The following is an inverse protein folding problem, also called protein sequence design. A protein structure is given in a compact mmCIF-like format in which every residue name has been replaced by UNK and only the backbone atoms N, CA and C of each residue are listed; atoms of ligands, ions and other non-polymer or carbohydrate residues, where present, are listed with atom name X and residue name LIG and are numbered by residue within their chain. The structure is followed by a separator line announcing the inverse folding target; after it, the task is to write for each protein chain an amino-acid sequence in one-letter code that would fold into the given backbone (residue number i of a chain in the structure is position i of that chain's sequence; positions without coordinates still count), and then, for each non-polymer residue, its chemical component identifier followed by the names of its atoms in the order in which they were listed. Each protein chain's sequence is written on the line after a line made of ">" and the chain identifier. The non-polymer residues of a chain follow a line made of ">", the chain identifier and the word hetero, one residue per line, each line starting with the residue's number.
data_IF_971210501686
#
_entry.id   IF_971210501686
#
_cell.length_a   1.000
_cell.length_b   1.000
_cell.length_c   1.000
_cell.angle_alpha   90.00
_cell.angle_beta   90.00
_cell.angle_gamma   90.00
#
_symmetry.space_group_name_H-M   'P 1'
#
loop_
_entity.id
_entity.type
_entity.pdbx_description
1 polymer ?
2 non-polymer ?
3 non-polymer ?
4 non-polymer ?
5 water ?
#
# COMPACT_ATOMS: atom_id res chain seq x y z
N UNK A 22 -6.39 -21.33 -3.25
CA UNK A 22 -5.43 -20.28 -3.63
C UNK A 22 -6.13 -18.91 -3.63
N UNK A 23 -5.51 -17.93 -2.97
CA UNK A 23 -6.10 -16.62 -2.73
C UNK A 23 -5.22 -15.56 -3.39
N UNK A 24 -5.84 -14.70 -4.20
CA UNK A 24 -5.09 -13.60 -4.79
C UNK A 24 -5.11 -13.59 -6.29
N UNK A 25 -5.94 -14.43 -6.90
CA UNK A 25 -5.99 -14.49 -8.35
C UNK A 25 -7.30 -14.04 -8.97
N UNK A 26 -8.21 -13.53 -8.14
CA UNK A 26 -9.53 -13.15 -8.65
C UNK A 26 -9.41 -12.00 -9.64
N UNK A 27 -10.33 -11.96 -10.60
CA UNK A 27 -10.31 -10.94 -11.66
C UNK A 27 -11.02 -9.68 -11.18
N UNK A 28 -10.36 -8.54 -11.33
CA UNK A 28 -10.86 -7.26 -10.84
C UNK A 28 -10.94 -6.30 -12.02
N UNK A 29 -12.13 -5.78 -12.29
CA UNK A 29 -12.41 -5.02 -13.51
C UNK A 29 -13.17 -3.74 -13.19
N UNK A 30 -12.49 -2.74 -12.64
CA UNK A 30 -13.20 -1.48 -12.34
C UNK A 30 -13.73 -0.80 -13.58
N UNK A 31 -13.07 -0.95 -14.72
CA UNK A 31 -13.53 -0.33 -15.96
C UNK A 31 -14.93 -0.80 -16.38
N UNK A 32 -15.47 -1.85 -15.78
CA UNK A 32 -16.81 -2.31 -16.15
C UNK A 32 -17.92 -1.57 -15.43
N UNK A 33 -17.61 -0.63 -14.54
CA UNK A 33 -18.62 0.09 -13.76
C UNK A 33 -18.39 1.59 -13.89
N UNK A 34 -19.47 2.36 -14.05
CA UNK A 34 -19.33 3.80 -14.24
C UNK A 34 -18.86 4.48 -12.95
N UNK A 35 -18.22 5.64 -13.11
CA UNK A 35 -17.64 6.33 -11.96
C UNK A 35 -18.66 6.58 -10.86
N UNK A 36 -19.88 6.98 -11.24
CA UNK A 36 -20.88 7.34 -10.25
C UNK A 36 -21.31 6.14 -9.42
N UNK A 37 -21.56 5.00 -10.07
CA UNK A 37 -21.94 3.80 -9.33
C UNK A 37 -20.83 3.34 -8.38
N UNK A 38 -19.57 3.45 -8.80
CA UNK A 38 -18.48 3.03 -7.92
C UNK A 38 -18.36 3.97 -6.73
N UNK A 39 -18.45 5.28 -6.98
CA UNK A 39 -18.47 6.23 -5.87
C UNK A 39 -19.63 5.94 -4.93
N UNK A 40 -20.80 5.57 -5.47
CA UNK A 40 -21.95 5.25 -4.63
C UNK A 40 -21.71 4.00 -3.80
N UNK A 41 -21.11 2.95 -4.39
CA UNK A 41 -20.72 1.79 -3.58
C UNK A 41 -19.73 2.19 -2.49
N UNK A 42 -18.79 3.08 -2.82
CA UNK A 42 -17.85 3.52 -1.80
C UNK A 42 -18.51 4.28 -0.68
N UNK A 43 -19.52 5.09 -1.01
CA UNK A 43 -20.28 5.78 0.03
C UNK A 43 -21.00 4.76 0.92
N UNK A 44 -21.54 3.70 0.33
CA UNK A 44 -22.20 2.66 1.10
C UNK A 44 -21.22 1.93 2.01
N UNK A 45 -20.03 1.63 1.51
CA UNK A 45 -19.00 1.02 2.35
C UNK A 45 -18.61 1.93 3.51
N UNK A 46 -18.48 3.23 3.24
CA UNK A 46 -18.10 4.14 4.31
C UNK A 46 -19.12 4.12 5.45
N UNK A 47 -20.39 3.91 5.14
CA UNK A 47 -21.42 3.89 6.17
C UNK A 47 -21.32 2.66 7.07
N UNK A 48 -20.80 1.54 6.57
CA UNK A 48 -20.98 0.28 7.28
C UNK A 48 -19.71 -0.52 7.52
N UNK A 49 -18.64 -0.34 6.75
CA UNK A 49 -17.45 -1.16 6.93
C UNK A 49 -16.79 -0.80 8.26
N UNK A 50 -16.64 -1.79 9.15
CA UNK A 50 -16.11 -1.56 10.47
C UNK A 50 -17.11 -1.07 11.50
N UNK A 51 -18.38 -0.92 11.13
CA UNK A 51 -19.40 -0.41 12.03
C UNK A 51 -19.85 -1.50 13.01
N UNK A 52 -20.50 -1.09 14.10
CA UNK A 52 -20.91 -2.03 15.12
C UNK A 52 -22.11 -2.88 14.71
N UNK A 53 -23.03 -2.30 13.92
CA UNK A 53 -24.19 -3.04 13.43
C UNK A 53 -23.87 -3.41 11.99
N UNK A 54 -23.39 -4.61 11.71
CA UNK A 54 -23.06 -4.96 10.34
C UNK A 54 -24.31 -5.02 9.47
N UNK A 55 -24.10 -4.88 8.19
CA UNK A 55 -25.14 -4.86 7.18
C UNK A 55 -24.77 -5.91 6.14
N UNK A 56 -25.67 -6.26 5.22
CA UNK A 56 -25.28 -7.22 4.18
C UNK A 56 -24.02 -6.81 3.42
N UNK A 57 -23.88 -5.53 3.07
CA UNK A 57 -22.67 -5.08 2.38
C UNK A 57 -21.43 -5.30 3.25
N UNK A 58 -21.50 -4.93 4.54
CA UNK A 58 -20.35 -5.15 5.40
C UNK A 58 -20.08 -6.64 5.61
N UNK A 59 -21.14 -7.44 5.74
CA UNK A 59 -20.93 -8.88 5.87
C UNK A 59 -20.26 -9.43 4.61
N UNK A 60 -20.77 -9.01 3.45
CA UNK A 60 -20.17 -9.42 2.18
C UNK A 60 -18.67 -9.15 2.16
N UNK A 61 -18.28 -7.93 2.53
CA UNK A 61 -16.88 -7.50 2.51
C UNK A 61 -16.10 -8.00 3.72
N UNK A 62 -16.71 -8.85 4.55
CA UNK A 62 -16.02 -9.54 5.63
C UNK A 62 -15.76 -11.01 5.31
N UNK A 63 -16.20 -11.49 4.15
CA UNK A 63 -16.04 -12.88 3.78
C UNK A 63 -17.26 -13.75 3.99
N UNK A 64 -18.38 -13.19 4.44
CA UNK A 64 -19.59 -13.96 4.70
C UNK A 64 -20.50 -13.98 3.47
N UNK A 65 -21.13 -15.11 3.14
CA UNK A 65 -22.13 -15.11 2.07
C UNK A 65 -23.35 -14.31 2.50
N UNK A 66 -23.95 -13.58 1.56
CA UNK A 66 -25.09 -12.74 1.88
C UNK A 66 -26.24 -13.03 0.93
N UNK A 67 -27.46 -12.80 1.43
CA UNK A 67 -28.68 -12.88 0.62
C UNK A 67 -28.71 -11.72 -0.37
N UNK A 68 -28.77 -11.99 -1.67
CA UNK A 68 -28.74 -10.88 -2.64
C UNK A 68 -29.92 -9.94 -2.52
N UNK A 69 -31.08 -10.39 -2.04
CA UNK A 69 -32.21 -9.48 -1.88
C UNK A 69 -31.97 -8.47 -0.77
N UNK A 70 -31.37 -8.91 0.35
CA UNK A 70 -30.96 -7.96 1.39
C UNK A 70 -29.94 -6.98 0.84
N UNK A 71 -28.97 -7.50 0.09
CA UNK A 71 -27.97 -6.66 -0.56
C UNK A 71 -28.62 -5.62 -1.48
N UNK A 72 -29.60 -6.05 -2.27
CA UNK A 72 -30.24 -5.15 -3.23
C UNK A 72 -30.93 -4.00 -2.51
N UNK A 73 -31.58 -4.28 -1.38
CA UNK A 73 -32.25 -3.22 -0.64
C UNK A 73 -31.23 -2.23 -0.08
N UNK A 74 -30.02 -2.69 0.20
CA UNK A 74 -29.05 -1.77 0.78
C UNK A 74 -28.37 -0.91 -0.29
N UNK A 75 -27.86 -1.53 -1.36
CA UNK A 75 -27.07 -0.81 -2.35
C UNK A 75 -27.82 -0.57 -3.66
N UNK A 76 -29.02 -1.12 -3.81
CA UNK A 76 -29.77 -0.95 -5.04
C UNK A 76 -29.46 -2.01 -6.07
N UNK A 77 -30.37 -2.14 -7.05
CA UNK A 77 -30.15 -3.12 -8.11
C UNK A 77 -28.95 -2.75 -8.96
N UNK A 78 -28.77 -1.45 -9.22
CA UNK A 78 -27.56 -0.94 -9.87
C UNK A 78 -26.33 -1.31 -9.07
N UNK A 79 -26.38 -1.08 -7.75
CA UNK A 79 -25.24 -1.40 -6.91
C UNK A 79 -24.94 -2.89 -6.92
N UNK A 80 -25.97 -3.71 -6.84
CA UNK A 80 -25.78 -5.15 -6.88
C UNK A 80 -25.06 -5.56 -8.15
N UNK A 81 -25.48 -5.02 -9.29
CA UNK A 81 -24.85 -5.40 -10.56
C UNK A 81 -23.42 -4.87 -10.63
N UNK A 82 -23.18 -3.68 -10.07
CA UNK A 82 -21.81 -3.15 -10.04
C UNK A 82 -20.88 -4.04 -9.24
N UNK A 83 -21.36 -4.56 -8.11
CA UNK A 83 -20.55 -5.50 -7.33
C UNK A 83 -20.10 -6.67 -8.18
N UNK A 84 -21.02 -7.21 -8.99
CA UNK A 84 -20.70 -8.32 -9.88
C UNK A 84 -19.77 -7.89 -11.01
N UNK A 85 -20.14 -6.81 -11.72
CA UNK A 85 -19.38 -6.41 -12.90
C UNK A 85 -17.93 -6.08 -12.56
N UNK A 86 -17.69 -5.49 -11.38
CA UNK A 86 -16.36 -5.10 -10.96
C UNK A 86 -15.53 -6.27 -10.44
N UNK A 87 -16.15 -7.40 -10.11
CA UNK A 87 -15.43 -8.46 -9.44
C UNK A 87 -15.40 -8.34 -7.93
N UNK A 88 -16.11 -7.37 -7.36
CA UNK A 88 -16.19 -7.30 -5.91
C UNK A 88 -17.03 -8.42 -5.32
N UNK A 89 -17.88 -9.05 -6.13
CA UNK A 89 -18.72 -10.13 -5.63
C UNK A 89 -18.98 -11.11 -6.77
N UNK A 90 -19.30 -12.34 -6.39
CA UNK A 90 -19.75 -13.37 -7.32
C UNK A 90 -21.06 -13.95 -6.80
N UNK A 91 -21.94 -14.29 -7.73
CA UNK A 91 -23.21 -14.93 -7.40
C UNK A 91 -22.94 -16.43 -7.33
N UNK A 92 -22.92 -16.99 -6.11
CA UNK A 92 -22.70 -18.41 -5.94
C UNK A 92 -23.92 -19.24 -6.33
N UNK A 93 -25.07 -18.61 -6.57
CA UNK A 93 -26.30 -19.33 -6.82
C UNK A 93 -27.45 -18.83 -5.97
N UNK A 94 -27.36 -19.00 -4.66
CA UNK A 94 -28.35 -18.45 -3.73
C UNK A 94 -27.78 -17.38 -2.83
N UNK A 95 -26.45 -17.22 -2.79
CA UNK A 95 -25.82 -16.16 -2.03
C UNK A 95 -24.79 -15.46 -2.91
N UNK A 96 -24.45 -14.23 -2.53
CA UNK A 96 -23.29 -13.52 -3.03
C UNK A 96 -22.14 -13.66 -2.04
N UNK A 97 -20.92 -13.76 -2.57
CA UNK A 97 -19.72 -13.73 -1.74
C UNK A 97 -18.67 -12.87 -2.42
N UNK A 98 -17.70 -12.42 -1.64
CA UNK A 98 -16.62 -11.59 -2.16
C UNK A 98 -15.27 -12.24 -1.91
N UNK A 99 -14.35 -12.20 -2.88
CA UNK A 99 -12.98 -12.62 -2.60
C UNK A 99 -12.17 -11.56 -1.88
N UNK A 100 -12.71 -10.35 -1.70
CA UNK A 100 -11.98 -9.23 -1.11
C UNK A 100 -12.51 -8.88 0.27
N UNK A 101 -11.74 -8.09 1.00
CA UNK A 101 -12.09 -7.67 2.35
C UNK A 101 -12.04 -6.15 2.43
N UNK A 102 -13.02 -5.57 3.09
CA UNK A 102 -13.11 -4.14 3.19
C UNK A 102 -12.51 -3.60 4.47
N UNK A 103 -12.02 -2.38 4.37
CA UNK A 103 -11.36 -1.65 5.45
C UNK A 103 -11.77 -0.19 5.37
N UNK A 104 -11.85 0.44 6.54
CA UNK A 104 -12.04 1.89 6.61
C UNK A 104 -10.99 2.44 7.58
N UNK A 105 -10.18 3.37 7.09
CA UNK A 105 -9.10 3.91 7.88
C UNK A 105 -8.69 5.26 7.30
N UNK A 106 -8.33 6.19 8.18
CA UNK A 106 -7.77 7.47 7.74
C UNK A 106 -8.63 8.15 6.68
N UNK A 107 -9.94 8.06 6.83
CA UNK A 107 -10.86 8.74 5.95
C UNK A 107 -11.11 8.09 4.59
N UNK A 108 -10.56 6.91 4.34
CA UNK A 108 -10.77 6.24 3.05
C UNK A 108 -11.31 4.84 3.29
N UNK A 109 -11.93 4.28 2.25
CA UNK A 109 -12.33 2.88 2.24
C UNK A 109 -11.41 2.13 1.30
N UNK A 110 -11.06 0.89 1.66
CA UNK A 110 -10.07 0.12 0.92
C UNK A 110 -10.52 -1.32 0.86
N UNK A 111 -10.46 -1.93 -0.33
CA UNK A 111 -10.56 -3.36 -0.46
C UNK A 111 -9.17 -3.95 -0.68
N UNK A 112 -8.91 -5.10 -0.07
CA UNK A 112 -7.72 -5.85 -0.44
C UNK A 112 -8.00 -7.33 -0.26
N UNK A 113 -6.98 -8.14 -0.49
CA UNK A 113 -7.12 -9.56 -0.25
C UNK A 113 -7.21 -9.81 1.26
N UNK A 114 -7.87 -10.90 1.66
CA UNK A 114 -7.80 -11.31 3.06
C UNK A 114 -6.39 -11.69 3.46
N UNK A 115 -6.10 -11.57 4.75
CA UNK A 115 -4.81 -11.96 5.29
C UNK A 115 -4.78 -13.48 5.39
N UNK A 116 -3.94 -14.13 4.60
CA UNK A 116 -3.88 -15.59 4.56
C UNK A 116 -2.42 -16.04 4.56
N UNK A 117 -2.21 -17.28 5.01
CA UNK A 117 -0.87 -17.86 5.13
C UNK A 117 -0.13 -17.81 3.79
N UNK A 118 1.20 -17.84 3.88
CA UNK A 118 2.04 -17.69 2.70
C UNK A 118 1.79 -18.80 1.68
N UNK A 119 1.50 -20.02 2.14
CA UNK A 119 1.43 -21.15 1.23
C UNK A 119 0.21 -21.10 0.33
N UNK A 120 -0.81 -20.30 0.65
CA UNK A 120 -2.02 -20.27 -0.16
C UNK A 120 -2.14 -18.99 -0.98
N UNK A 121 -1.10 -18.15 -1.00
CA UNK A 121 -1.18 -16.89 -1.74
C UNK A 121 -0.87 -17.10 -3.22
N UNK A 122 -1.69 -16.51 -4.09
CA UNK A 122 -1.45 -16.45 -5.52
C UNK A 122 -0.22 -15.59 -5.84
N UNK A 123 0.34 -15.80 -7.05
CA UNK A 123 1.41 -14.92 -7.54
C UNK A 123 1.05 -13.45 -7.35
N UNK A 124 -0.22 -13.11 -7.57
CA UNK A 124 -0.69 -11.73 -7.63
C UNK A 124 -1.49 -11.34 -6.39
N UNK A 125 -1.32 -12.10 -5.30
CA UNK A 125 -1.84 -11.72 -3.99
C UNK A 125 -1.42 -10.29 -3.64
N UNK A 126 -2.34 -9.54 -3.05
CA UNK A 126 -2.13 -8.13 -2.73
C UNK A 126 -2.04 -7.98 -1.21
N UNK A 127 -1.01 -7.25 -0.75
CA UNK A 127 -0.78 -6.93 0.66
C UNK A 127 -2.12 -6.64 1.33
N UNK A 128 -2.53 -7.46 2.31
CA UNK A 128 -3.86 -7.33 2.90
C UNK A 128 -3.93 -6.19 3.91
N UNK A 129 -3.02 -5.22 3.76
CA UNK A 129 -2.85 -4.09 4.67
C UNK A 129 -2.15 -4.55 5.94
N UNK A 130 -1.06 -5.31 5.80
CA UNK A 130 -0.30 -5.73 6.97
C UNK A 130 0.15 -4.53 7.80
N UNK A 131 0.78 -3.55 7.15
CA UNK A 131 1.30 -2.41 7.91
C UNK A 131 0.73 -1.05 7.51
N UNK A 132 -0.16 -0.98 6.52
CA UNK A 132 -0.57 0.32 5.95
C UNK A 132 -1.09 1.29 7.01
N UNK A 133 -1.94 0.81 7.92
CA UNK A 133 -2.50 1.73 8.89
C UNK A 133 -1.39 2.34 9.76
N UNK A 134 -0.45 1.50 10.21
CA UNK A 134 0.70 2.02 10.93
C UNK A 134 1.49 3.00 10.08
N UNK A 135 1.77 2.65 8.82
CA UNK A 135 2.62 3.50 8.00
C UNK A 135 1.99 4.88 7.76
N UNK A 136 0.68 4.92 7.53
CA UNK A 136 0.01 6.21 7.33
C UNK A 136 0.22 7.11 8.53
N UNK A 137 0.24 6.54 9.72
CA UNK A 137 0.43 7.34 10.93
C UNK A 137 1.87 7.85 11.03
N UNK A 138 2.84 7.13 10.45
CA UNK A 138 4.22 7.60 10.42
C UNK A 138 4.43 8.72 9.40
N UNK A 139 3.62 8.75 8.34
CA UNK A 139 3.88 9.66 7.21
C UNK A 139 3.75 11.12 7.60
N UNK A 140 4.63 11.95 7.04
CA UNK A 140 4.59 13.39 7.27
C UNK A 140 3.31 13.99 6.68
N UNK A 141 2.83 15.06 7.31
CA UNK A 141 1.54 15.63 6.92
C UNK A 141 1.66 16.66 5.79
N UNK A 142 2.84 16.87 5.23
CA UNK A 142 3.04 17.86 4.16
C UNK A 142 2.20 17.54 2.93
N UNK A 143 2.12 18.53 2.04
CA UNK A 143 1.56 18.36 0.70
C UNK A 143 2.50 18.91 -0.35
N UNK A 144 2.03 18.88 -1.60
CA UNK A 144 2.85 19.39 -2.68
C UNK A 144 2.23 19.13 -4.03
N UNK A 145 3.09 19.07 -5.05
CA UNK A 145 2.61 18.97 -6.43
C UNK A 145 2.35 17.53 -6.84
N UNK A 146 3.41 16.72 -6.97
CA UNK A 146 3.29 15.35 -7.47
C UNK A 146 3.75 14.36 -6.42
N UNK A 147 2.95 13.31 -6.20
CA UNK A 147 3.30 12.24 -5.29
C UNK A 147 3.36 10.92 -6.04
N UNK A 148 4.22 10.03 -5.56
CA UNK A 148 4.42 8.72 -6.19
C UNK A 148 4.38 7.63 -5.12
N UNK A 149 3.54 6.63 -5.33
CA UNK A 149 3.41 5.48 -4.45
C UNK A 149 4.02 4.28 -5.18
N UNK A 150 5.26 3.91 -4.82
CA UNK A 150 5.94 2.78 -5.45
C UNK A 150 5.47 1.48 -4.84
N UNK A 151 5.10 0.52 -5.69
CA UNK A 151 4.48 -0.70 -5.22
C UNK A 151 3.16 -0.42 -4.54
N UNK A 152 2.20 0.11 -5.29
CA UNK A 152 1.02 0.66 -4.67
C UNK A 152 0.08 -0.42 -4.11
N UNK A 153 0.18 -1.66 -4.60
CA UNK A 153 -0.65 -2.74 -4.05
C UNK A 153 -2.14 -2.46 -4.17
N UNK A 154 -2.83 -2.43 -3.03
CA UNK A 154 -4.26 -2.08 -3.02
C UNK A 154 -4.50 -0.62 -3.37
N UNK A 155 -3.47 0.22 -3.33
CA UNK A 155 -3.63 1.64 -3.57
C UNK A 155 -3.75 2.48 -2.32
N UNK A 156 -3.75 1.84 -1.14
CA UNK A 156 -4.14 2.48 0.11
C UNK A 156 -3.33 3.76 0.36
N UNK A 157 -2.01 3.72 0.15
CA UNK A 157 -1.23 4.91 0.47
C UNK A 157 -1.50 6.04 -0.53
N UNK A 158 -1.76 5.71 -1.79
CA UNK A 158 -2.16 6.73 -2.77
C UNK A 158 -3.47 7.41 -2.36
N UNK A 159 -4.41 6.64 -1.80
CA UNK A 159 -5.70 7.23 -1.42
C UNK A 159 -5.52 8.34 -0.39
N UNK A 160 -4.63 8.15 0.59
CA UNK A 160 -4.54 9.14 1.67
C UNK A 160 -3.72 10.36 1.24
N UNK A 161 -2.82 10.17 0.28
CA UNK A 161 -2.07 11.29 -0.31
C UNK A 161 -2.92 12.15 -1.22
N UNK A 162 -4.11 11.69 -1.61
CA UNK A 162 -4.86 12.36 -2.68
C UNK A 162 -5.34 13.73 -2.28
N UNK A 163 -5.57 13.96 -0.98
CA UNK A 163 -6.17 15.22 -0.57
C UNK A 163 -5.21 16.38 -0.77
N UNK A 164 -3.91 16.17 -0.54
CA UNK A 164 -2.99 17.29 -0.45
C UNK A 164 -1.93 17.29 -1.55
N UNK A 165 -2.02 16.42 -2.53
CA UNK A 165 -1.13 16.47 -3.68
C UNK A 165 -1.96 16.71 -4.92
N UNK A 166 -1.46 17.59 -5.79
CA UNK A 166 -2.21 17.89 -7.01
C UNK A 166 -2.40 16.65 -7.85
N UNK A 167 -1.43 15.74 -7.83
CA UNK A 167 -1.50 14.49 -8.56
C UNK A 167 -0.83 13.40 -7.74
N UNK A 168 -1.39 12.19 -7.82
CA UNK A 168 -0.81 11.02 -7.16
C UNK A 168 -0.76 9.92 -8.20
N UNK A 169 0.40 9.30 -8.34
CA UNK A 169 0.63 8.21 -9.27
C UNK A 169 1.06 7.01 -8.45
N UNK A 170 0.37 5.88 -8.63
CA UNK A 170 0.77 4.62 -8.03
C UNK A 170 1.27 3.69 -9.11
N UNK A 171 2.35 2.94 -8.80
CA UNK A 171 2.97 2.03 -9.74
C UNK A 171 3.07 0.66 -9.11
N UNK A 172 2.75 -0.39 -9.87
CA UNK A 172 2.99 -1.75 -9.42
C UNK A 172 3.27 -2.63 -10.62
N UNK A 173 4.13 -3.63 -10.42
CA UNK A 173 4.39 -4.67 -11.43
C UNK A 173 3.34 -5.76 -11.39
N UNK A 174 2.48 -5.75 -10.37
CA UNK A 174 1.38 -6.69 -10.27
C UNK A 174 0.16 -6.08 -10.96
N UNK A 175 -0.28 -6.62 -12.10
CA UNK A 175 -1.42 -6.00 -12.81
C UNK A 175 -2.71 -6.07 -12.03
N UNK A 176 -2.89 -7.10 -11.19
CA UNK A 176 -4.07 -7.18 -10.35
C UNK A 176 -4.08 -6.08 -9.30
N UNK A 177 -2.89 -5.74 -8.79
CA UNK A 177 -2.78 -4.61 -7.87
C UNK A 177 -3.20 -3.31 -8.56
N UNK A 178 -2.80 -3.12 -9.81
CA UNK A 178 -3.16 -1.91 -10.53
C UNK A 178 -4.67 -1.80 -10.67
N UNK A 179 -5.32 -2.91 -11.04
CA UNK A 179 -6.78 -2.90 -11.17
C UNK A 179 -7.44 -2.63 -9.83
N UNK A 180 -6.95 -3.27 -8.78
CA UNK A 180 -7.53 -3.07 -7.45
C UNK A 180 -7.31 -1.63 -6.97
N UNK A 181 -6.11 -1.07 -7.22
CA UNK A 181 -5.87 0.33 -6.90
C UNK A 181 -6.84 1.24 -7.64
N UNK A 182 -7.07 0.97 -8.93
CA UNK A 182 -8.02 1.78 -9.68
C UNK A 182 -9.42 1.65 -9.09
N UNK A 183 -9.80 0.44 -8.74
CA UNK A 183 -11.10 0.24 -8.10
C UNK A 183 -11.19 1.06 -6.81
N UNK A 184 -10.17 0.99 -5.96
CA UNK A 184 -10.24 1.71 -4.68
C UNK A 184 -10.26 3.22 -4.89
N UNK A 185 -9.49 3.74 -5.85
CA UNK A 185 -9.58 5.17 -6.11
C UNK A 185 -10.99 5.56 -6.53
N UNK A 186 -11.64 4.72 -7.35
CA UNK A 186 -12.98 5.03 -7.84
C UNK A 186 -14.01 4.89 -6.73
N UNK A 187 -13.84 3.91 -5.84
CA UNK A 187 -14.72 3.80 -4.67
C UNK A 187 -14.66 5.06 -3.82
N UNK A 188 -13.49 5.66 -3.69
CA UNK A 188 -13.34 6.87 -2.88
C UNK A 188 -13.64 8.16 -3.64
N UNK A 189 -14.03 8.05 -4.91
CA UNK A 189 -14.43 9.24 -5.64
C UNK A 189 -13.27 10.16 -5.97
N UNK A 190 -12.07 9.61 -6.11
CA UNK A 190 -10.89 10.41 -6.32
C UNK A 190 -10.71 10.65 -7.81
N UNK A 191 -10.28 11.86 -8.15
CA UNK A 191 -10.02 12.22 -9.54
C UNK A 191 -8.54 12.33 -9.87
N UNK A 192 -7.72 12.74 -8.90
CA UNK A 192 -6.32 13.05 -9.13
C UNK A 192 -5.38 11.89 -8.85
N UNK A 193 -5.90 10.67 -8.74
CA UNK A 193 -5.10 9.49 -8.39
C UNK A 193 -5.13 8.54 -9.58
N UNK A 194 -3.96 8.24 -10.15
CA UNK A 194 -3.89 7.32 -11.29
C UNK A 194 -2.84 6.25 -11.04
N UNK A 195 -2.96 5.15 -11.78
CA UNK A 195 -2.11 3.99 -11.53
C UNK A 195 -1.59 3.45 -12.84
N UNK A 196 -0.37 2.92 -12.79
CA UNK A 196 0.34 2.41 -13.96
C UNK A 196 1.01 1.09 -13.63
N UNK A 197 0.90 0.13 -14.56
CA UNK A 197 1.59 -1.15 -14.40
C UNK A 197 3.00 -1.03 -14.98
N UNK A 198 3.98 -1.54 -14.25
CA UNK A 198 5.34 -1.49 -14.74
C UNK A 198 6.32 -1.78 -13.63
N UNK A 199 7.60 -1.76 -14.02
CA UNK A 199 8.69 -2.21 -13.17
C UNK A 199 9.36 -0.97 -12.57
N UNK A 200 9.22 -0.81 -11.25
CA UNK A 200 9.83 0.28 -10.47
C UNK A 200 9.57 1.60 -11.19
N UNK A 201 10.59 2.43 -11.46
CA UNK A 201 10.33 3.80 -11.94
C UNK A 201 10.07 3.89 -13.44
N UNK A 202 10.11 2.79 -14.18
CA UNK A 202 9.88 2.86 -15.64
C UNK A 202 8.59 3.61 -16.00
N UNK A 203 7.44 3.36 -15.37
CA UNK A 203 6.24 4.11 -15.74
C UNK A 203 6.06 5.46 -15.05
N UNK A 204 7.04 5.92 -14.26
CA UNK A 204 6.88 7.16 -13.49
C UNK A 204 7.76 8.23 -14.13
N UNK A 205 7.15 9.04 -15.00
CA UNK A 205 7.88 10.10 -15.68
C UNK A 205 8.06 11.32 -14.79
N UNK A 206 9.19 12.00 -14.97
CA UNK A 206 9.44 13.27 -14.31
C UNK A 206 9.89 13.11 -12.87
N UNK A 207 9.70 14.19 -12.12
CA UNK A 207 10.12 14.26 -10.73
C UNK A 207 8.91 14.39 -9.83
N UNK A 208 9.10 14.01 -8.57
CA UNK A 208 8.02 13.96 -7.60
C UNK A 208 8.47 14.67 -6.33
N UNK A 209 7.55 15.39 -5.70
CA UNK A 209 7.88 16.00 -4.42
C UNK A 209 7.67 15.04 -3.25
N UNK A 210 7.06 13.89 -3.50
CA UNK A 210 6.77 12.93 -2.43
C UNK A 210 6.86 11.54 -3.04
N UNK A 211 7.65 10.65 -2.42
CA UNK A 211 7.73 9.26 -2.85
C UNK A 211 7.58 8.40 -1.61
N UNK A 212 6.60 7.51 -1.61
CA UNK A 212 6.40 6.56 -0.51
C UNK A 212 6.55 5.15 -1.07
N UNK A 213 7.01 4.22 -0.22
CA UNK A 213 7.35 2.88 -0.69
C UNK A 213 7.24 1.95 0.51
N UNK A 214 6.13 1.23 0.61
CA UNK A 214 6.02 0.10 1.53
C UNK A 214 6.68 -1.07 0.81
N UNK A 215 7.97 -1.24 1.07
CA UNK A 215 8.77 -2.07 0.17
C UNK A 215 8.48 -3.55 0.42
N UNK A 216 8.54 -4.36 -0.63
CA UNK A 216 8.38 -5.82 -0.46
C UNK A 216 9.68 -6.45 0.01
N UNK A 217 10.02 -6.19 1.28
CA UNK A 217 11.19 -6.78 1.91
C UNK A 217 10.82 -7.23 3.32
N UNK A 218 11.35 -8.39 3.70
CA UNK A 218 11.10 -8.87 5.05
C UNK A 218 12.22 -9.82 5.45
N UNK A 219 12.04 -11.14 5.27
CA UNK A 219 13.01 -12.10 5.77
C UNK A 219 13.82 -12.78 4.66
N UNK A 220 13.79 -12.25 3.44
CA UNK A 220 14.42 -12.94 2.31
C UNK A 220 15.84 -12.48 2.04
N UNK A 221 16.35 -11.45 2.73
CA UNK A 221 17.74 -11.08 2.51
C UNK A 221 17.96 -10.52 1.11
N UNK A 222 19.05 -10.97 0.46
CA UNK A 222 19.44 -10.48 -0.87
C UNK A 222 18.70 -11.13 -2.02
N UNK A 223 17.90 -12.16 -1.80
CA UNK A 223 17.41 -12.98 -2.90
C UNK A 223 15.92 -12.79 -3.09
N UNK A 224 15.53 -12.56 -4.34
CA UNK A 224 14.12 -12.47 -4.71
C UNK A 224 13.42 -13.77 -4.38
N UNK A 225 12.30 -13.67 -3.68
CA UNK A 225 11.40 -14.80 -3.48
C UNK A 225 10.14 -14.64 -4.32
N UNK A 226 9.42 -13.55 -4.13
CA UNK A 226 8.22 -13.26 -4.91
C UNK A 226 7.97 -11.76 -4.83
N UNK A 227 6.83 -11.31 -5.35
CA UNK A 227 6.58 -9.88 -5.43
C UNK A 227 6.45 -9.20 -4.06
N UNK A 228 6.16 -9.94 -2.98
CA UNK A 228 6.07 -9.35 -1.64
C UNK A 228 7.35 -9.54 -0.83
N UNK A 229 8.30 -10.37 -1.30
CA UNK A 229 9.63 -10.51 -0.70
C UNK A 229 10.62 -10.55 -1.87
N UNK A 230 10.99 -9.37 -2.37
CA UNK A 230 11.70 -9.26 -3.64
C UNK A 230 13.20 -9.15 -3.49
N UNK A 231 13.73 -9.09 -2.28
CA UNK A 231 15.17 -9.04 -2.08
C UNK A 231 15.71 -7.63 -1.95
N UNK A 232 16.89 -7.53 -1.35
CA UNK A 232 17.56 -6.24 -1.26
C UNK A 232 17.72 -5.54 -2.62
N UNK A 233 17.88 -6.26 -3.75
CA UNK A 233 18.01 -5.54 -5.04
C UNK A 233 16.86 -4.61 -5.37
N UNK A 234 15.64 -4.85 -4.88
CA UNK A 234 14.58 -3.89 -5.14
C UNK A 234 14.83 -2.57 -4.41
N UNK A 235 15.41 -2.64 -3.20
CA UNK A 235 15.81 -1.41 -2.51
C UNK A 235 16.96 -0.71 -3.22
N UNK A 236 17.91 -1.49 -3.73
CA UNK A 236 19.03 -0.90 -4.44
C UNK A 236 18.55 -0.14 -5.67
N UNK A 237 17.71 -0.77 -6.49
CA UNK A 237 17.12 -0.06 -7.63
C UNK A 237 16.38 1.18 -7.18
N UNK A 238 15.57 1.05 -6.12
CA UNK A 238 14.78 2.18 -5.64
C UNK A 238 15.69 3.34 -5.26
N UNK A 239 16.66 3.08 -4.38
CA UNK A 239 17.45 4.20 -3.86
C UNK A 239 18.43 4.74 -4.90
N UNK A 240 18.94 3.88 -5.81
CA UNK A 240 19.82 4.40 -6.85
C UNK A 240 19.10 5.43 -7.72
N UNK A 241 17.81 5.24 -7.95
CA UNK A 241 17.07 6.14 -8.81
C UNK A 241 16.31 7.24 -8.09
N UNK A 242 16.28 7.22 -6.75
CA UNK A 242 15.59 8.29 -6.02
C UNK A 242 16.10 9.68 -6.39
N UNK A 243 17.41 9.95 -6.38
CA UNK A 243 17.84 11.33 -6.69
C UNK A 243 17.35 11.84 -8.03
N UNK A 244 17.37 11.02 -9.08
CA UNK A 244 16.90 11.56 -10.36
C UNK A 244 15.38 11.64 -10.45
N UNK A 245 14.65 11.00 -9.52
CA UNK A 245 13.19 11.09 -9.51
C UNK A 245 12.64 12.04 -8.44
N UNK A 246 13.50 12.63 -7.60
CA UNK A 246 13.04 13.43 -6.47
C UNK A 246 13.18 14.91 -6.77
N UNK A 247 12.09 15.64 -6.61
CA UNK A 247 12.15 17.10 -6.69
C UNK A 247 12.92 17.66 -5.51
N UNK A 248 13.80 18.64 -5.77
CA UNK A 248 14.61 19.25 -4.72
C UNK A 248 13.78 19.57 -3.49
N UNK A 249 14.32 19.20 -2.32
CA UNK A 249 13.61 19.40 -1.07
C UNK A 249 12.45 18.45 -0.83
N UNK A 250 12.26 17.45 -1.68
CA UNK A 250 11.15 16.53 -1.55
C UNK A 250 11.34 15.53 -0.42
N UNK A 251 10.34 14.66 -0.26
CA UNK A 251 10.30 13.70 0.84
C UNK A 251 10.21 12.30 0.27
N UNK A 252 11.03 11.40 0.80
CA UNK A 252 10.92 9.98 0.51
C UNK A 252 10.69 9.25 1.84
N UNK A 253 9.76 8.29 1.82
CA UNK A 253 9.42 7.52 3.03
C UNK A 253 9.34 6.05 2.63
N UNK A 254 10.04 5.18 3.37
CA UNK A 254 10.15 3.77 3.03
C UNK A 254 9.97 2.90 4.26
N UNK A 255 9.03 1.96 4.21
CA UNK A 255 9.05 0.82 5.12
C UNK A 255 9.96 -0.27 4.55
N UNK A 256 10.93 -0.73 5.33
CA UNK A 256 11.86 -1.72 4.80
C UNK A 256 12.43 -2.60 5.89
N UNK A 257 12.74 -3.84 5.52
CA UNK A 257 13.63 -4.69 6.31
C UNK A 257 15.07 -4.38 5.93
N UNK A 258 15.96 -4.42 6.91
CA UNK A 258 17.36 -4.07 6.69
C UNK A 258 18.25 -5.14 7.33
N UNK A 259 19.24 -5.62 6.58
CA UNK A 259 20.14 -6.67 7.05
C UNK A 259 21.52 -6.08 7.29
N UNK A 260 22.00 -6.16 8.53
CA UNK A 260 23.37 -5.77 8.86
C UNK A 260 24.23 -7.03 8.97
N UNK A 261 25.33 -7.04 8.26
CA UNK A 261 26.26 -8.14 8.32
C UNK A 261 27.56 -7.66 8.95
N UNK A 262 28.35 -8.57 9.51
CA UNK A 262 29.63 -8.17 10.12
C UNK A 262 30.46 -7.34 9.16
N UNK A 263 30.88 -6.17 9.63
CA UNK A 263 31.65 -5.27 8.79
C UNK A 263 30.90 -4.70 7.61
N UNK A 264 29.59 -4.91 7.53
CA UNK A 264 28.82 -4.59 6.31
C UNK A 264 27.40 -4.19 6.71
N UNK A 265 27.25 -3.03 7.34
CA UNK A 265 25.91 -2.59 7.75
C UNK A 265 25.09 -2.09 6.57
N UNK A 266 23.77 -2.28 6.68
CA UNK A 266 22.86 -1.78 5.64
C UNK A 266 23.10 -0.30 5.35
N UNK A 267 23.26 0.51 6.39
CA UNK A 267 23.32 1.96 6.23
C UNK A 267 24.46 2.37 5.29
N UNK A 268 25.52 1.58 5.20
CA UNK A 268 26.64 1.92 4.33
C UNK A 268 26.29 1.67 2.87
N UNK A 269 25.63 0.55 2.58
CA UNK A 269 25.19 0.29 1.22
C UNK A 269 24.16 1.33 0.79
N UNK A 270 23.23 1.64 1.67
CA UNK A 270 22.23 2.67 1.42
C UNK A 270 22.87 4.02 1.05
N UNK A 271 23.84 4.47 1.85
CA UNK A 271 24.51 5.73 1.53
C UNK A 271 25.15 5.67 0.13
N UNK A 272 25.69 4.52 -0.23
CA UNK A 272 26.31 4.38 -1.54
C UNK A 272 25.25 4.44 -2.64
N UNK A 273 24.12 3.74 -2.46
CA UNK A 273 23.07 3.77 -3.47
C UNK A 273 22.56 5.19 -3.70
N UNK A 274 22.26 5.90 -2.61
CA UNK A 274 21.68 7.23 -2.67
C UNK A 274 22.68 8.30 -3.11
N UNK A 275 23.98 7.98 -3.20
CA UNK A 275 24.98 9.02 -3.34
C UNK A 275 24.86 10.06 -2.23
N UNK A 276 24.65 9.58 -1.01
CA UNK A 276 24.02 10.39 0.03
C UNK A 276 24.80 11.66 0.33
N UNK A 277 26.13 11.54 0.50
CA UNK A 277 26.90 12.72 0.86
C UNK A 277 27.09 13.64 -0.34
N UNK A 278 27.37 13.06 -1.52
CA UNK A 278 27.57 13.86 -2.72
C UNK A 278 26.33 14.70 -3.04
N UNK A 279 25.15 14.11 -2.91
CA UNK A 279 23.89 14.80 -3.19
C UNK A 279 23.41 15.68 -2.05
N UNK A 280 24.10 15.71 -0.91
CA UNK A 280 23.65 16.54 0.19
C UNK A 280 22.30 16.16 0.75
N UNK A 281 21.91 14.90 0.62
CA UNK A 281 20.62 14.48 1.15
C UNK A 281 20.72 14.28 2.66
N UNK A 282 19.61 14.50 3.35
CA UNK A 282 19.45 14.14 4.74
C UNK A 282 18.55 12.92 4.84
N UNK A 283 19.01 11.91 5.58
CA UNK A 283 18.30 10.64 5.69
C UNK A 283 18.24 10.25 7.16
N UNK A 284 17.07 9.84 7.62
CA UNK A 284 16.98 9.28 8.96
C UNK A 284 16.32 7.91 8.90
N UNK A 285 16.92 6.93 9.58
CA UNK A 285 16.36 5.60 9.71
C UNK A 285 15.84 5.44 11.13
N UNK A 286 14.54 5.17 11.25
CA UNK A 286 13.90 4.88 12.53
C UNK A 286 13.76 3.38 12.65
N UNK A 287 14.55 2.77 13.54
CA UNK A 287 14.52 1.32 13.70
C UNK A 287 13.54 0.93 14.81
N UNK A 288 12.55 0.12 14.45
CA UNK A 288 11.53 -0.30 15.42
C UNK A 288 11.74 -1.72 15.92
N UNK A 289 11.94 -2.69 15.01
CA UNK A 289 12.08 -4.08 15.40
C UNK A 289 13.49 -4.55 15.04
N UNK A 290 13.98 -5.53 15.79
CA UNK A 290 15.32 -6.04 15.50
C UNK A 290 15.49 -7.44 16.06
N UNK A 291 16.31 -8.22 15.38
CA UNK A 291 16.60 -9.59 15.77
C UNK A 291 18.07 -9.85 15.49
N UNK A 292 18.83 -10.19 16.53
CA UNK A 292 20.24 -10.47 16.32
C UNK A 292 20.36 -11.74 15.48
N UNK A 293 21.40 -11.79 14.64
CA UNK A 293 21.60 -12.93 13.77
C UNK A 293 22.90 -13.63 14.13
N UNK A 294 22.94 -14.92 13.83
CA UNK A 294 24.16 -15.69 14.00
C UNK A 294 25.24 -15.14 13.07
N UNK A 295 26.33 -14.65 13.69
CA UNK A 295 27.45 -13.89 13.10
C UNK A 295 27.58 -12.58 13.86
N UNK A 296 26.60 -12.29 14.71
CA UNK A 296 26.58 -11.00 15.37
C UNK A 296 26.07 -9.86 14.52
N UNK A 297 25.65 -10.13 13.28
CA UNK A 297 24.93 -9.13 12.50
C UNK A 297 23.53 -8.91 13.06
N UNK A 298 22.66 -8.28 12.27
CA UNK A 298 21.38 -7.91 12.83
C UNK A 298 20.35 -7.75 11.72
N UNK A 299 19.13 -8.21 11.97
CA UNK A 299 17.99 -7.92 11.12
C UNK A 299 17.17 -6.81 11.77
N UNK A 300 16.69 -5.87 10.96
CA UNK A 300 15.92 -4.76 11.46
C UNK A 300 14.70 -4.53 10.57
N UNK A 301 13.63 -4.04 11.17
CA UNK A 301 12.54 -3.41 10.41
C UNK A 301 12.41 -1.97 10.85
N UNK A 302 12.32 -1.06 9.88
CA UNK A 302 12.29 0.33 10.24
C UNK A 302 11.65 1.19 9.17
N UNK A 303 11.79 2.51 9.36
CA UNK A 303 11.12 3.51 8.55
C UNK A 303 12.16 4.53 8.15
N UNK A 304 12.44 4.62 6.85
CA UNK A 304 13.50 5.48 6.32
C UNK A 304 12.88 6.71 5.69
N UNK A 305 13.43 7.89 6.03
CA UNK A 305 12.91 9.16 5.59
C UNK A 305 14.03 9.97 4.97
N UNK A 306 13.80 10.45 3.76
CA UNK A 306 14.59 11.52 3.17
C UNK A 306 13.76 12.78 3.27
N UNK A 307 14.35 13.84 3.81
CA UNK A 307 13.66 15.11 4.05
C UNK A 307 14.70 16.20 4.10
N UNK A 308 14.30 17.46 3.89
CA UNK A 308 15.27 18.56 4.04
C UNK A 308 15.91 18.54 5.42
N UNK A 309 17.18 18.93 5.45
CA UNK A 309 17.92 18.98 6.68
C UNK A 309 19.40 18.96 6.40
N UNK A 310 20.21 18.95 7.46
CA UNK A 310 21.66 18.87 7.26
C UNK A 310 22.05 17.53 6.65
N UNK A 311 23.04 17.57 5.75
CA UNK A 311 23.43 16.37 5.02
C UNK A 311 23.88 15.30 6.01
N UNK A 312 23.56 14.05 5.70
CA UNK A 312 24.04 12.95 6.50
C UNK A 312 22.99 11.90 6.74
N UNK A 313 23.38 10.81 7.38
CA UNK A 313 22.48 9.74 7.77
C UNK A 313 22.51 9.62 9.28
N UNK A 314 21.34 9.61 9.90
CA UNK A 314 21.26 9.37 11.34
C UNK A 314 20.32 8.21 11.60
N UNK A 315 20.68 7.43 12.61
CA UNK A 315 19.98 6.20 12.99
C UNK A 315 19.42 6.40 14.39
N UNK A 316 18.13 6.16 14.57
CA UNK A 316 17.53 6.25 15.89
C UNK A 316 16.68 5.02 16.14
N UNK A 317 16.63 4.62 17.41
CA UNK A 317 15.74 3.57 17.86
C UNK A 317 14.39 4.19 18.20
N UNK A 318 13.33 3.68 17.59
CA UNK A 318 11.98 4.11 17.90
C UNK A 318 11.06 2.90 17.80
N UNK A 319 10.69 2.30 18.91
CA UNK A 319 9.85 1.09 18.85
C UNK A 319 8.40 1.42 18.51
N UNK A 320 8.17 1.87 17.27
CA UNK A 320 6.85 2.37 16.94
C UNK A 320 5.84 1.24 16.78
N UNK A 321 6.28 0.02 16.46
CA UNK A 321 5.36 -1.12 16.47
C UNK A 321 4.78 -1.33 17.87
N UNK A 322 5.64 -1.34 18.89
CA UNK A 322 5.16 -1.50 20.27
C UNK A 322 4.18 -0.40 20.63
N UNK A 323 4.54 0.85 20.35
CA UNK A 323 3.65 1.97 20.68
C UNK A 323 2.32 1.83 19.97
N UNK A 324 2.35 1.37 18.71
CA UNK A 324 1.14 1.23 17.93
C UNK A 324 0.22 0.16 18.53
N UNK A 325 0.80 -0.98 18.94
CA UNK A 325 -0.02 -2.01 19.58
C UNK A 325 -0.65 -1.47 20.87
N UNK A 326 0.13 -0.72 21.66
CA UNK A 326 -0.40 -0.05 22.85
C UNK A 326 -1.64 0.76 22.50
N UNK A 327 -1.44 1.81 21.70
CA UNK A 327 -2.45 2.78 21.31
C UNK A 327 -2.04 3.40 19.97
N UNK A 328 -2.80 3.15 18.89
CA UNK A 328 -2.40 3.67 17.58
C UNK A 328 -2.23 5.19 17.53
N UNK A 329 -3.03 5.95 18.28
CA UNK A 329 -3.04 7.41 18.14
C UNK A 329 -1.76 8.07 18.67
N UNK A 330 -0.60 7.61 18.21
CA UNK A 330 0.67 8.30 18.47
C UNK A 330 1.63 8.10 17.29
X LIG B 1 1.66 0.16 -0.85
X LIG B 1 0.76 -0.94 -0.50
X LIG B 1 1.27 -2.28 -1.02
X LIG B 1 2.68 -2.63 -0.53
X LIG B 1 3.11 -4.34 -0.97
X LIG B 1 0.58 -1.03 1.01
X LIG B 1 -0.25 -1.81 1.53
X LIG B 1 1.28 -0.31 1.75
X LIG B 1 4.53 -3.91 -2.00
X LIG B 1 4.24 -3.89 -3.51
X LIG B 1 5.47 -3.82 -4.22
X LIG B 1 3.52 -5.14 -4.04
X LIG B 1 2.25 -4.80 -4.57
X LIG B 1 4.43 -5.68 -5.14
X LIG B 1 3.76 -6.22 -6.26
X LIG B 1 5.22 -4.43 -5.48
X LIG B 1 6.42 -4.72 -6.28
X LIG B 1 7.31 -5.76 -6.19
X LIG B 1 8.25 -5.60 -7.17
X LIG B 1 7.95 -4.48 -7.86
X LIG B 1 8.52 -3.86 -8.93
X LIG B 1 9.62 -4.37 -9.48
X LIG B 1 7.97 -2.69 -9.40
X LIG B 1 6.83 -2.13 -8.86
X LIG B 1 6.26 -2.77 -7.80
X LIG B 1 6.80 -3.91 -7.31
X LIG C 1 5.42 -15.36 -0.19
X LIG D 1 6.00 -5.77 5.06
X LIG D 1 6.08 -8.38 3.82
X LIG D 1 6.68 -9.62 3.15
X LIG D 1 2.84 -12.77 8.10
X LIG D 1 1.17 -13.66 6.49
X LIG D 1 0.58 -13.22 8.87
X LIG D 1 -0.21 -13.57 10.12
X LIG D 1 3.98 -8.64 9.78
X LIG D 1 2.90 -9.63 9.38
X LIG D 1 3.46 -10.46 8.23
X LIG D 1 3.81 -9.55 7.04
X LIG D 1 4.78 -8.43 7.38
X LIG D 1 4.30 -7.69 8.63
X LIG D 1 6.12 -7.08 5.87
X LIG D 1 5.53 -5.96 3.62
X LIG D 1 6.25 -7.13 2.94
X LIG D 1 2.64 -13.64 6.87
X LIG D 1 0.36 -14.17 7.70
X LIG D 1 4.91 -4.52 1.79
X LIG D 1 5.36 -6.76 9.04
X LIG D 1 5.84 -4.69 2.94
X LIG D 1 -0.04 -12.53 11.16
X LIG D 1 3.46 -13.16 5.75
X LIG D 1 2.49 -10.46 10.54
X LIG D 1 4.84 -7.48 6.31
X LIG D 1 6.72 -8.13 5.08
X LIG D 1 6.47 -10.79 3.96
X LIG D 1 5.79 -7.36 1.60
X LIG D 1 5.11 -4.82 5.70
X LIG D 1 4.33 -10.37 6.00
X LIG D 1 2.50 -11.41 7.78
X LIG D 1 1.99 -13.23 9.16
X LIG D 1 -1.02 -14.24 7.34
X LIG D 1 0.94 -14.51 5.36
#
# INVERSE_FOLDING_TARGET
>A
MGSSHHHHHHSSGLVPRGSHMIVGGSTIQPERVDAAALRQLGDAMRKVVGSADPTPLADLLSGTPVDPDELTREVGADGRQALLDSGMAVDDGTTFSSPLRGHQLHGVVVLSDPDVEEEVQHRWYVDPLWEADLLIRLMLRRGGARALDMGCGSGVLSLVLADRYESVLGVDVNPRAVALSRLNAALNGLTNVTFREGDMFEPAEGRFSRIVFNSPTNEEGNEFVDLLEAGEPILETFFRNVPRKLESGGIVEVNLAMNDYPGDPFRERLADWLGLTENGLRVQIFTSQRRATESGGEWKRGWLVVAPGPVGLTEVEWPYHDRYRRDPDALLDGTDRLLRG
>B hetero
1 SAH N CA CB CG SD C O OXT C5' C4' O4' C3' O3' C2' O2' C1' N9 C8 N7 C5 C6 N6 N1 C2 N3 C4
>C hetero
1 CA CA
>D hetero
1 7QM C10 C13 C15 C22 C24 C26 C28 C01 C02 C03 C04 C05 C06 C09 C11 C12 C23 C25 C71 N07 N18 N29 N32 N33 O08 O14 O16 O17 O19 O20 O21 O27 O30 O31
#
